data_IF_697338596165
#
_entry.id   IF_697338596165
#
_cell.length_a   1.000
_cell.length_b   1.000
_cell.length_c   1.000
_cell.angle_alpha   90.00
_cell.angle_beta   90.00
_cell.angle_gamma   90.00
#
_symmetry.space_group_name_H-M   'P 1'
#
loop_
_entity.id
_entity.type
_entity.pdbx_description
1 polymer ?
#
# COMPACT_ATOMS: atom_id res chain seq x y z
N UNK A 1 12.73 15.25 -6.44
CA UNK A 1 11.73 14.04 -5.81
C UNK A 1 11.99 13.57 -4.57
N UNK A 2 12.45 14.39 -4.02
CA UNK A 2 12.76 14.31 -2.16
C UNK A 2 11.35 14.91 -1.28
N UNK A 3 10.93 15.96 -1.84
CA UNK A 3 9.78 17.03 -1.14
C UNK A 3 8.22 16.15 -0.99
N UNK A 4 7.50 15.08 -2.02
CA UNK A 4 6.15 15.19 -2.07
C UNK A 4 6.22 12.90 -0.76
N UNK A 5 7.33 12.91 -0.88
CA UNK A 5 7.22 11.39 0.11
C UNK A 5 7.78 12.11 1.39
N UNK A 6 8.48 12.63 1.53
CA UNK A 6 8.87 13.97 2.59
C UNK A 6 7.59 14.31 3.47
N UNK A 7 6.35 14.77 2.90
CA UNK A 7 5.36 15.43 3.28
C UNK A 7 4.17 14.30 3.76
N UNK A 8 4.48 12.65 3.10
CA UNK A 8 3.14 11.74 3.57
C UNK A 8 3.47 11.08 5.22
N UNK A 9 4.92 11.56 5.10
CA UNK A 9 5.96 10.96 5.99
C UNK A 9 5.40 11.88 7.47
N UNK A 10 5.58 13.48 6.86
CA UNK A 10 5.28 13.81 8.00
C UNK A 10 3.76 14.51 8.74
N UNK A 11 2.78 13.91 7.94
CA UNK A 11 1.34 14.08 8.18
C UNK A 11 1.23 12.37 9.24
N UNK A 12 1.73 11.63 9.42
CA UNK A 12 1.98 9.98 9.92
C UNK A 12 2.58 10.94 11.22
N UNK A 13 3.46 11.82 11.14
CA UNK A 13 3.73 12.17 12.54
C UNK A 13 3.52 13.17 13.12
N UNK A 14 2.00 14.18 12.45
CA UNK A 14 1.47 14.88 13.01
C UNK A 14 -0.09 14.02 13.74
N UNK A 15 -0.87 13.59 12.83
CA UNK A 15 -1.99 12.60 13.24
C UNK A 15 -1.90 12.04 14.10
N UNK A 16 -0.70 11.03 14.06
CA UNK A 16 -0.55 10.24 15.73
C UNK A 16 0.04 10.86 16.63
N UNK A 17 -0.40 10.89 17.53
CA UNK A 17 0.53 11.31 18.98
C UNK A 17 1.20 10.20 19.58
N UNK A 18 2.33 10.07 18.57
CA UNK A 18 3.10 9.15 19.22
C UNK A 18 4.65 10.38 20.09
N UNK A 19 4.57 9.80 20.66
CA UNK A 19 5.37 10.55 21.93
C UNK A 19 6.63 10.71 21.20
N UNK A 20 7.23 12.08 21.33
CA UNK A 20 8.52 12.56 20.96
C UNK A 20 9.85 11.35 20.87
N UNK A 21 9.36 10.18 20.82
CA UNK A 21 10.81 9.24 20.80
C UNK A 21 10.06 8.04 20.61
N UNK A 22 8.71 7.46 19.38
CA UNK A 22 8.17 6.03 18.98
C UNK A 22 8.95 5.50 19.18
N UNK A 23 8.73 4.23 19.34
CA UNK A 23 9.43 2.85 18.53
C UNK A 23 8.41 1.92 17.26
N UNK A 24 9.04 2.00 16.14
CA UNK A 24 8.07 1.84 14.89
C UNK A 24 8.55 0.44 14.36
N UNK A 25 7.88 -1.22 14.64
CA UNK A 25 8.28 -1.87 13.50
C UNK A 25 8.14 -1.97 12.69
N UNK A 26 8.90 -2.67 11.46
CA UNK A 26 8.67 -2.70 10.20
C UNK A 26 8.67 -4.11 9.50
N UNK A 27 7.58 -5.19 9.55
CA UNK A 27 7.90 -6.21 9.38
C UNK A 27 8.83 -6.43 8.40
N UNK A 28 10.21 -7.26 7.98
CA UNK A 28 10.97 -8.21 6.61
C UNK A 28 9.96 -7.65 4.95
N UNK A 29 11.38 -7.77 4.49
CA UNK A 29 10.66 -7.29 3.25
C UNK A 29 9.72 -7.25 2.35
N UNK A 30 8.70 -6.57 1.67
CA UNK A 30 7.90 -7.48 1.17
C UNK A 30 8.82 -7.28 -0.94
N UNK A 31 8.26 -8.00 -1.51
CA UNK A 31 9.33 -8.18 -2.73
C UNK A 31 8.44 -7.12 -3.57
N UNK A 32 9.26 -5.66 -3.91
CA UNK A 32 8.62 -5.15 -5.36
C UNK A 32 8.50 -3.46 -4.42
N UNK A 33 7.60 -2.96 -5.48
CA UNK A 33 7.45 -1.24 -5.28
C UNK A 33 7.15 -0.72 -3.97
N UNK A 34 6.35 -1.69 -3.40
CA UNK A 34 5.90 -1.68 -2.13
C UNK A 34 6.97 -1.53 -1.30
N UNK A 35 7.63 -2.21 -0.93
CA UNK A 35 8.89 -2.09 0.23
C UNK A 35 9.97 -0.71 -0.15
N UNK A 36 9.49 0.03 -1.42
CA UNK A 36 10.38 1.19 -1.72
C UNK A 36 9.29 2.18 -0.66
N UNK A 37 7.86 2.01 -0.70
CA UNK A 37 7.17 3.03 -0.14
C UNK A 37 7.69 2.61 1.46
N UNK A 38 7.67 1.74 1.83
CA UNK A 38 7.90 1.41 3.60
C UNK A 38 9.22 2.12 3.67
N UNK A 39 10.03 1.70 3.27
CA UNK A 39 11.25 2.22 3.20
C UNK A 39 11.38 3.62 3.58
N UNK A 40 10.84 3.94 2.50
CA UNK A 40 10.90 5.99 2.34
C UNK A 40 9.87 6.23 3.81
N UNK A 41 8.88 5.58 4.15
CA UNK A 41 8.25 6.09 5.21
C UNK A 41 9.38 5.58 6.66
N UNK A 42 10.27 4.58 7.00
CA UNK A 42 10.99 4.13 7.26
C UNK A 42 11.86 5.14 7.79
N UNK A 43 12.46 5.73 6.61
CA UNK A 43 13.79 6.64 6.19
C UNK A 43 13.36 8.23 7.06
N UNK A 44 12.47 8.63 6.44
CA UNK A 44 11.64 9.84 7.11
C UNK A 44 11.05 9.93 8.54
N UNK A 45 10.58 8.63 9.18
CA UNK A 45 10.58 8.58 10.73
C UNK A 45 11.52 8.41 11.06
N UNK A 46 12.83 8.13 11.04
CA UNK A 46 14.22 7.83 11.76
C UNK A 46 14.55 9.60 11.53
N UNK A 47 14.49 10.17 10.66
CA UNK A 47 14.56 12.00 10.31
C UNK A 47 13.78 12.36 11.42
N UNK A 48 12.71 12.19 11.65
CA UNK A 48 11.87 12.51 12.94
C UNK A 48 12.15 12.13 13.92
N UNK A 49 13.04 11.13 14.36
CA UNK A 49 13.65 10.58 15.63
C UNK A 49 13.29 9.41 16.20
N UNK A 50 12.50 8.97 15.48
CA UNK A 50 11.60 7.61 15.51
C UNK A 50 12.45 6.51 15.48
N UNK A 51 12.35 5.63 16.39
CA UNK A 51 13.66 4.05 16.44
C UNK A 51 12.83 3.12 15.53
N UNK A 52 13.22 3.03 14.15
CA UNK A 52 12.75 2.48 13.28
C UNK A 52 13.31 0.93 13.44
N UNK A 53 12.91 -0.58 13.62
CA UNK A 53 13.12 -1.22 13.77
C UNK A 53 12.56 -2.38 12.84
N UNK A 54 13.79 -2.87 11.90
CA UNK A 54 13.46 -4.34 11.17
C UNK A 54 13.57 -5.45 11.49
N UNK A 55 12.63 -6.61 11.47
CA UNK A 55 12.78 -7.95 12.11
C UNK A 55 13.68 -8.52 12.28
N UNK A 56 14.90 -8.24 13.19
CA UNK A 56 16.14 -9.06 13.53
C UNK A 56 15.56 -9.19 15.16
N UNK A 57 14.93 -8.42 16.04
CA UNK A 57 15.12 -8.64 17.79
C UNK A 57 13.48 -8.55 18.15
N UNK A 58 12.72 -9.16 18.19
CA UNK A 58 11.25 -9.97 18.99
C UNK A 58 11.25 -9.47 20.20
N UNK A 59 12.70 -9.86 20.90
CA UNK A 59 12.06 -10.24 22.62
C UNK A 59 12.32 -8.80 23.03
N UNK A 60 11.70 -8.61 24.08
CA UNK A 60 11.42 -8.11 24.99
C UNK A 60 11.18 -6.57 24.56
N UNK A 61 10.96 -6.10 23.73
CA UNK A 61 10.86 -4.56 23.12
C UNK A 61 9.40 -4.22 22.85
N UNK A 62 9.30 -3.20 23.63
CA UNK A 62 7.42 -2.60 23.47
C UNK A 62 7.85 -1.60 21.78
N UNK A 63 6.02 -1.96 21.32
CA UNK A 63 6.49 -0.84 19.54
C UNK A 63 5.06 -0.03 19.96
N UNK A 64 5.46 0.86 19.15
CA UNK A 64 4.12 2.20 19.49
C UNK A 64 2.89 2.20 18.42
N UNK A 65 3.85 1.39 17.39
CA UNK A 65 3.12 1.21 15.91
C UNK A 65 4.07 0.26 15.38
N UNK A 66 2.92 -0.60 14.12
CA UNK A 66 3.67 -1.53 13.21
C UNK A 66 2.49 -1.32 11.90
N UNK A 67 3.42 -1.18 10.75
CA UNK A 67 3.06 -1.03 9.93
C UNK A 67 3.15 -2.32 9.16
N UNK A 68 1.99 -2.14 8.22
CA UNK A 68 1.61 -3.97 7.80
C UNK A 68 1.30 -3.63 5.62
N UNK A 69 1.30 -4.23 5.27
CA UNK A 69 1.21 -4.45 3.86
C UNK A 69 0.46 -5.67 3.49
N UNK A 70 -0.16 -5.98 2.52
CA UNK A 70 -0.90 -7.02 1.45
C UNK A 70 -0.26 -8.31 1.51
N UNK A 71 1.27 -7.87 1.33
CA UNK A 71 1.57 -8.77 1.03
C UNK A 71 2.65 -9.57 2.15
N UNK A 72 2.95 -8.57 3.14
CA UNK A 72 3.02 -9.03 4.63
C UNK A 72 1.93 -9.31 5.67
N UNK A 73 1.03 -10.50 5.29
CA UNK A 73 0.28 -10.77 6.57
C UNK A 73 0.44 -10.91 7.95
N UNK A 74 2.09 -11.53 8.29
CA UNK A 74 2.28 -11.50 9.12
C UNK A 74 2.44 -10.71 10.52
N UNK A 75 2.90 -9.04 9.74
CA UNK A 75 2.78 -7.95 10.44
C UNK A 75 1.37 -7.76 11.28
N UNK A 76 0.50 -8.56 11.00
CA UNK A 76 -0.54 -8.13 11.51
C UNK A 76 -0.62 -8.78 12.48
N UNK A 77 -0.54 -9.91 12.94
CA UNK A 77 -0.12 -11.08 13.93
C UNK A 77 0.40 -10.73 14.53
N UNK A 78 1.47 -10.21 14.09
CA UNK A 78 2.51 -9.68 15.43
C UNK A 78 2.42 -8.36 15.86
N UNK A 79 2.02 -7.59 15.30
CA UNK A 79 0.97 -6.16 15.95
C UNK A 79 0.40 -6.63 17.08
N UNK A 80 -0.84 -7.41 16.56
CA UNK A 80 -1.92 -7.90 17.55
C UNK A 80 -0.82 -9.21 18.77
N UNK A 81 -0.01 -9.57 18.51
CA UNK A 81 0.98 -10.00 20.01
C UNK A 81 1.71 -9.11 20.78
N UNK A 82 2.16 -8.28 20.35
CA UNK A 82 2.78 -6.90 20.58
C UNK A 82 2.13 -5.84 21.23
N UNK A 83 0.86 -6.00 21.08
CA UNK A 83 -0.30 -5.18 21.55
C UNK A 83 -0.25 -3.83 21.24
N UNK A 84 0.30 -3.37 19.74
CA UNK A 84 0.57 -2.43 19.18
C UNK A 84 -0.84 -1.78 18.20
N UNK A 85 -0.83 -0.64 18.33
CA UNK A 85 -1.56 -0.73 16.90
C UNK A 85 -0.99 -0.75 15.65
N UNK A 86 -2.40 -1.46 14.31
CA UNK A 86 -1.72 -1.84 13.30
C UNK A 86 -2.15 -0.19 11.87
N UNK A 87 -1.24 0.08 11.50
CA UNK A 87 -1.54 0.76 10.33
C UNK A 87 -0.83 0.20 8.72
N UNK A 88 -2.19 -0.18 8.14
CA UNK A 88 -2.29 -1.07 6.99
C UNK A 88 -2.18 -0.30 5.15
N UNK A 89 -0.87 0.02 5.03
CA UNK A 89 -0.61 0.24 3.72
C UNK A 89 -1.20 -0.19 2.38
N UNK A 90 -1.82 0.32 2.11
CA UNK A 90 -2.66 -0.42 0.60
C UNK A 90 -2.87 0.61 -0.49
N UNK A 91 -2.40 -0.20 -1.51
CA UNK A 91 -2.61 0.99 -2.60
C UNK A 91 -4.31 0.35 -3.48
N UNK A 92 -4.77 -1.23 -2.64
CA UNK A 92 -5.45 -1.80 -3.48
C UNK A 92 -4.76 -3.54 -3.80
N UNK A 93 -5.76 -4.28 -3.49
CA UNK A 93 -5.76 -5.74 -3.56
C UNK A 93 -6.78 -6.11 -4.40
N UNK A 94 -6.40 -7.53 -5.24
CA UNK A 94 -7.21 -7.97 -5.68
C UNK A 94 -8.18 -8.62 -5.36
N UNK A 95 -9.54 -8.33 -5.97
CA UNK A 95 -10.85 -8.62 -5.84
C UNK A 95 -11.29 -7.79 -4.59
N UNK A 96 -10.25 -6.54 -4.03
CA UNK A 96 -11.11 -5.88 -3.42
C UNK A 96 -11.29 -6.29 -1.67
N UNK A 97 -9.81 -7.36 -1.37
CA UNK A 97 -10.00 -7.80 -0.12
C UNK A 97 -9.46 -6.93 1.08
N UNK A 98 -8.54 -6.01 0.82
CA UNK A 98 -8.52 -4.82 1.24
C UNK A 98 -10.08 -4.11 1.67
N UNK A 99 -10.67 -3.57 0.56
CA UNK A 99 -12.10 -2.61 0.89
C UNK A 99 -13.26 -3.69 2.07
N UNK A 100 -12.99 -4.86 1.81
CA UNK A 100 -13.99 -5.61 1.96
C UNK A 100 -13.73 -6.34 3.59
N UNK A 101 -12.28 -6.36 4.01
CA UNK A 101 -12.01 -6.31 5.51
C UNK A 101 -12.00 -5.12 6.15
N UNK A 102 -12.02 -3.98 5.74
CA UNK A 102 -12.54 -1.95 5.98
C UNK A 102 -13.83 -1.83 6.05
N UNK A 103 -14.50 -2.83 5.48
CA UNK A 103 -16.27 -2.39 5.36
C UNK A 103 -16.50 -1.69 4.54
N UNK A 104 -15.55 -1.55 3.22
CA UNK A 104 -16.28 -0.34 2.18
C UNK A 104 -16.62 -1.33 0.85
N UNK A 105 -17.93 -1.32 0.54
CA UNK A 105 -18.70 -1.61 -0.52
C UNK A 105 -17.94 -1.56 -1.37
N UNK A 106 -17.67 -2.42 -2.73
CA UNK A 106 -17.25 -2.39 -4.15
C UNK A 106 -17.90 -2.95 -5.21
N UNK A 107 -18.90 -2.42 -5.62
CA UNK A 107 -20.07 -2.97 -6.24
C UNK A 107 -19.41 -3.44 -7.65
N UNK A 108 -19.18 -4.50 -8.25
CA UNK A 108 -18.54 -5.38 -9.82
C UNK A 108 -19.77 -4.77 -10.52
N UNK A 109 -20.91 -3.92 -10.36
CA UNK A 109 -21.82 -3.38 -11.06
C UNK A 109 -21.69 -2.33 -11.89
N UNK A 110 -20.34 -1.40 -11.49
CA UNK A 110 -20.07 -0.27 -11.56
C UNK A 110 -18.72 -0.11 -11.36
N UNK A 111 -17.84 -0.79 -10.64
CA UNK A 111 -16.03 -0.87 -10.36
C UNK A 111 -15.74 -1.35 -10.82
N UNK A 112 -14.94 -1.34 -11.73
CA UNK A 112 -14.01 -2.01 -12.74
C UNK A 112 -12.81 -2.99 -11.81
N UNK A 113 -13.16 -4.11 -12.12
CA UNK A 113 -11.67 -4.73 -11.52
C UNK A 113 -10.22 -4.41 -12.12
N UNK A 114 -9.43 -4.55 -11.29
CA UNK A 114 -8.11 -4.34 -11.85
C UNK A 114 -7.85 -5.53 -12.49
N UNK A 115 -7.20 -4.91 -14.10
CA UNK A 115 -6.55 -6.10 -14.75
C UNK A 115 -7.95 -6.29 -15.91
N UNK A 116 -8.75 -5.67 -15.71
CA UNK A 116 -9.88 -6.07 -16.83
C UNK A 116 -9.84 -4.18 -17.50
N UNK A 117 -9.28 -3.73 -18.36
CA UNK A 117 -9.62 -2.95 -19.60
C UNK A 117 -11.05 -2.30 -19.29
N UNK A 118 -11.43 -2.46 -18.40
CA UNK A 118 -12.90 -1.92 -18.35
C UNK A 118 -13.14 -0.43 -17.33
N UNK A 119 -14.14 0.28 -18.15
CA UNK A 119 -14.43 1.51 -17.17
C UNK A 119 -15.83 1.59 -16.28
N UNK A 120 -16.14 2.62 -15.90
CA UNK A 120 -17.45 2.85 -15.05
C UNK A 120 -18.41 2.41 -16.10
N UNK A 121 -18.26 2.52 -16.98
CA UNK A 121 -19.91 2.51 -18.10
C UNK A 121 -19.84 0.98 -19.14
N UNK A 122 -19.79 0.01 -17.85
CA UNK A 122 -20.38 -1.03 -18.61
C UNK A 122 -21.48 -1.80 -19.16
N UNK A 123 -21.66 -2.10 -20.07
CA UNK A 123 -22.93 -2.83 -20.54
C UNK A 123 -22.99 -4.50 -19.58
N UNK A 124 -24.30 -5.33 -19.93
CA UNK A 124 -24.53 -6.56 -19.01
C UNK A 124 -23.38 -7.22 -18.97
N UNK A 125 -23.28 -7.83 -20.22
CA UNK A 125 -22.25 -8.80 -20.39
C UNK A 125 -20.47 -8.50 -19.88
N UNK A 126 -20.69 -7.08 -19.88
CA UNK A 126 -18.99 -7.12 -19.10
C UNK A 126 -19.03 -6.57 -17.86
N UNK A 127 -20.55 -6.28 -17.04
CA UNK A 127 -20.59 -6.32 -15.67
C UNK A 127 -20.52 -7.84 -15.11
N UNK A 128 -21.45 -8.78 -16.01
CA UNK A 128 -21.31 -10.01 -15.45
C UNK A 128 -19.56 -10.69 -15.25
N UNK A 129 -18.85 -10.19 -16.45
CA UNK A 129 -17.51 -10.66 -16.53
C UNK A 129 -17.36 -9.57 -15.77
N UNK A 130 -17.22 -8.73 -14.95
CA UNK A 130 -16.13 -7.72 -13.85
C UNK A 130 -16.73 -8.87 -12.39
N UNK A 131 -18.51 -8.93 -12.28
CA UNK A 131 -18.48 -9.61 -11.44
C UNK A 131 -17.83 -10.88 -11.04
N UNK A 132 -17.52 -11.85 -11.81
CA UNK A 132 -17.27 -13.62 -12.23
C UNK A 132 -15.26 -12.87 -11.85
N UNK A 133 -14.73 -11.88 -12.40
CA UNK A 133 -13.19 -11.51 -11.98
C UNK A 133 -12.89 -11.52 -10.54
N UNK A 134 -13.99 -10.35 -10.79
CA UNK A 134 -14.03 -10.21 -8.56
C UNK A 134 -14.06 -10.85 -7.40
N UNK A 135 -15.07 -12.26 -8.12
CA UNK A 135 -15.24 -12.92 -6.97
C UNK A 135 -13.90 -14.22 -7.05
N UNK A 136 -13.59 -14.29 -8.37
CA UNK A 136 -12.53 -14.79 -8.52
C UNK A 136 -11.16 -14.44 -8.06
N UNK A 137 -10.56 -13.22 -8.28
CA UNK A 137 -9.26 -12.82 -7.55
C UNK A 137 -9.59 -12.02 -5.78
N UNK A 138 -10.96 -12.46 -5.32
CA UNK A 138 -11.18 -12.50 -3.90
C UNK A 138 -10.73 -13.76 -3.55
N UNK A 139 -11.26 -14.79 -4.03
CA UNK A 139 -11.29 -16.39 -3.31
C UNK A 139 -9.78 -16.68 -3.51
N UNK A 140 -9.22 -16.15 -4.39
CA UNK A 140 -7.54 -16.54 -4.90
C UNK A 140 -6.88 -16.13 -3.53
N UNK A 141 -7.32 -14.58 -3.59
CA UNK A 141 -6.70 -13.96 -2.57
C UNK A 141 -6.48 -14.53 -1.39
N UNK A 142 -7.92 -14.84 -1.07
CA UNK A 142 -7.91 -15.51 0.44
C UNK A 142 -7.42 -16.98 0.93
N UNK A 143 -7.60 -17.60 -0.55
CA UNK A 143 -7.48 -18.74 -0.38
C UNK A 143 -5.69 -19.06 -0.81
N UNK A 144 -4.89 -18.73 -1.49
CA UNK A 144 -3.69 -18.53 -1.86
C UNK A 144 -3.03 -17.78 -0.73
N UNK A 145 -3.40 -16.64 -0.72
CA UNK A 145 -2.10 -15.40 -0.14
C UNK A 145 -2.49 -15.26 1.42
N UNK A 146 -4.03 -15.02 2.11
CA UNK A 146 -4.10 -15.21 3.12
C UNK A 146 -4.20 -16.84 4.62
N UNK A 147 -5.24 -17.89 3.91
CA UNK A 147 -5.28 -19.09 4.69
C UNK A 147 -3.96 -19.53 5.00
N UNK A 148 -2.84 -19.44 4.24
CA UNK A 148 -1.83 -20.23 4.83
C UNK A 148 -1.55 -19.86 6.33
N UNK A 149 -1.70 -18.62 6.57
CA UNK A 149 -1.27 -17.69 7.41
C UNK A 149 -2.88 -17.65 8.68
N UNK A 150 -3.90 -18.45 8.19
CA UNK A 150 -4.95 -18.51 9.24
C UNK A 150 -4.17 -19.12 10.68
N UNK A 151 -3.48 -20.60 10.40
CA UNK A 151 -2.95 -21.39 11.40
C UNK A 151 -2.26 -20.70 12.17
N UNK A 152 -0.79 -19.57 11.62
CA UNK A 152 -0.69 -19.25 12.74
C UNK A 152 -0.82 -18.39 13.07
N UNK A 153 -2.36 -17.45 12.78
CA UNK A 153 -2.79 -16.36 13.23
C UNK A 153 -3.59 -16.88 14.83
N UNK A 154 -4.49 -18.13 14.52
CA UNK A 154 -5.02 -18.53 15.37
C UNK A 154 -4.20 -19.20 16.35
N UNK A 155 -2.55 -19.70 15.89
CA UNK A 155 -1.96 -20.66 17.01
C UNK A 155 -1.69 -19.21 17.69
N UNK A 156 -1.17 -17.70 17.34
CA UNK A 156 -0.94 -16.78 18.53
C UNK A 156 -1.61 -16.01 18.53
N UNK A 157 -2.67 -15.71 18.16
CA UNK A 157 -4.15 -14.66 18.54
C UNK A 157 -5.40 -14.92 18.96
N UNK A 158 -5.52 -16.29 18.76
CA UNK A 158 -6.64 -17.19 18.88
C UNK A 158 -7.57 -16.58 17.68
N UNK A 159 -7.71 -16.42 16.78
CA UNK A 159 -8.48 -15.73 15.74
C UNK A 159 -7.70 -15.55 14.42
N UNK A 160 -8.90 -16.04 13.04
CA UNK A 160 -8.52 -16.01 11.76
C UNK A 160 -7.85 -14.75 11.52
N UNK A 161 -6.76 -14.94 10.24
CA UNK A 161 -6.04 -13.56 9.64
C UNK A 161 -6.76 -12.57 9.01
N UNK A 162 -8.45 -12.93 8.57
CA UNK A 162 -9.19 -12.48 8.20
C UNK A 162 -9.99 -11.23 9.13
N UNK A 163 -10.09 -11.76 10.45
CA UNK A 163 -10.45 -10.79 11.82
C UNK A 163 -9.52 -9.83 12.30
N UNK A 164 -8.63 -10.21 12.07
CA UNK A 164 -6.93 -9.41 12.37
C UNK A 164 -7.05 -8.42 11.60
N UNK A 165 -6.97 -8.35 10.32
CA UNK A 165 -7.11 -7.84 8.88
C UNK A 165 -8.43 -6.57 8.98
N UNK A 166 -9.28 -6.87 9.33
CA UNK A 166 -10.74 -6.21 9.39
C UNK A 166 -10.46 -5.16 10.69
N UNK A 167 -9.59 -5.79 11.88
CA UNK A 167 -9.45 -4.88 13.43
C UNK A 167 -8.66 -3.89 13.17
N UNK A 168 -8.12 -3.56 11.74
CA UNK A 168 -6.60 -2.47 11.19
C UNK A 168 -7.50 -1.11 11.87
N UNK A 169 -6.28 -0.34 12.94
CA UNK A 169 -6.59 0.71 13.33
C UNK A 169 -6.99 1.51 11.89
N UNK A 170 -5.74 1.45 10.81
CA UNK A 170 -5.85 2.97 10.39
C UNK A 170 -5.21 1.97 8.84
N UNK A 171 -6.06 2.14 7.73
CA UNK A 171 -6.16 2.17 6.58
C UNK A 171 -5.30 3.27 5.58
N UNK A 172 -3.76 3.61 5.15
CA UNK A 172 -3.39 4.15 4.23
C UNK A 172 -3.09 3.86 3.10
N UNK A 173 -4.10 4.40 2.53
CA UNK A 173 -4.32 4.29 1.21
C UNK A 173 -3.72 5.49 0.57
N UNK A 174 -2.92 4.68 -0.55
CA UNK A 174 -2.01 5.86 -1.51
C UNK A 174 -2.66 5.41 -3.11
N UNK A 175 -3.82 6.11 -3.09
CA UNK A 175 -4.09 5.99 -4.76
C UNK A 175 -4.76 7.68 -4.94
N UNK A 176 -4.91 7.60 -5.98
CA UNK A 176 -5.23 9.40 -6.59
C UNK A 176 -6.55 9.29 -6.84
N UNK A 177 -7.34 9.99 -6.25
CA UNK A 177 -9.03 9.58 -6.60
C UNK A 177 -9.34 10.00 -8.38
N UNK A 178 -8.20 10.53 -9.23
CA UNK A 178 -8.80 10.63 -10.78
C UNK A 178 -8.64 9.17 -11.10
N UNK A 179 -7.98 8.00 -11.03
CA UNK A 179 -7.98 6.70 -10.79
C UNK A 179 -8.37 5.50 -10.35
N UNK A 180 -9.60 6.32 -9.32
CA UNK A 180 -10.82 5.48 -8.31
C UNK A 180 -12.11 5.72 -8.75
N UNK A 181 -12.73 4.84 -9.03
CA UNK A 181 -14.33 5.07 -9.03
C UNK A 181 -14.81 5.68 -8.10
N UNK A 182 -15.31 6.26 -7.63
CA UNK A 182 -15.91 7.00 -6.71
C UNK A 182 -17.04 5.73 -5.80
N UNK A 183 -16.27 5.60 -4.42
CA UNK A 183 -17.29 4.48 -3.33
C UNK A 183 -17.25 5.49 -1.99
N UNK A 184 -18.01 5.30 -1.22
CA UNK A 184 -17.66 5.41 0.24
C UNK A 184 -16.13 5.27 0.77
N UNK A 185 -15.66 6.21 1.44
CA UNK A 185 -14.49 5.77 2.03
C UNK A 185 -14.98 5.72 3.98
N UNK A 186 -14.20 5.15 4.43
CA UNK A 186 -14.27 4.88 5.73
C UNK A 186 -13.37 6.11 6.49
N UNK A 187 -13.72 6.20 7.82
CA UNK A 187 -13.34 7.42 8.35
C UNK A 187 -11.48 7.52 8.89
N UNK A 188 -11.03 6.01 8.94
CA UNK A 188 -9.71 5.27 8.90
C UNK A 188 -9.28 5.08 7.63
N UNK A 189 -9.58 5.88 6.43
CA UNK A 189 -8.97 5.70 4.89
C UNK A 189 -8.65 7.32 4.53
N UNK A 190 -8.30 7.90 5.00
CA UNK A 190 -8.04 9.34 4.14
C UNK A 190 -6.48 10.21 4.57
N UNK A 191 -5.75 10.56 3.53
CA UNK A 191 -4.92 10.81 2.89
C UNK A 191 -4.95 12.39 2.37
N UNK A 192 -6.05 12.32 1.62
CA UNK A 192 -6.33 13.54 0.62
C UNK A 192 -6.27 14.94 0.40
N UNK A 193 -6.20 15.33 2.13
CA UNK A 193 -6.57 16.82 2.66
C UNK A 193 -4.89 17.66 2.60
N UNK A 194 -4.10 16.44 2.40
CA UNK A 194 -2.64 16.98 2.64
C UNK A 194 -1.98 17.32 1.17
N UNK A 195 -2.38 17.18 0.33
CA UNK A 195 -1.86 16.55 -1.27
C UNK A 195 -2.25 17.66 -1.88
N UNK A 196 -3.14 18.48 -1.38
CA UNK A 196 -3.95 19.80 -2.27
C UNK A 196 -3.01 20.89 -2.16
N UNK A 197 -1.68 20.76 -2.14
CA UNK A 197 -0.88 22.15 -1.52
C UNK A 197 0.36 22.35 -2.28
N UNK A 198 0.77 21.40 -3.15
CA UNK A 198 1.81 21.22 -3.92
C UNK A 198 1.75 21.09 -5.57
N UNK A 199 1.30 21.80 -5.98
CA UNK A 199 1.86 21.79 -7.28
C UNK A 199 2.58 23.31 -8.01
N UNK A 200 4.04 23.02 -8.64
CA UNK A 200 4.83 23.25 -9.24
C UNK A 200 5.64 22.65 -10.51
N UNK A 201 5.44 23.03 -11.49
CA UNK A 201 5.86 23.10 -12.68
C UNK A 201 7.08 22.07 -13.37
N UNK A 202 6.61 22.12 -14.87
CA UNK A 202 7.72 21.51 -15.91
C UNK A 202 8.91 19.92 -16.23
N UNK A 203 8.60 19.25 -15.32
CA UNK A 203 9.46 18.57 -15.20
C UNK A 203 9.27 16.91 -15.37
N UNK A 204 9.44 16.14 -16.43
CA UNK A 204 9.24 14.55 -16.80
C UNK A 204 9.99 13.88 -15.91
N UNK A 205 10.05 13.07 -15.07
CA UNK A 205 10.52 12.00 -14.38
C UNK A 205 10.01 10.35 -14.86
N UNK A 206 11.06 9.71 -15.21
CA UNK A 206 11.34 8.39 -15.80
C UNK A 206 11.47 7.18 -14.86
N UNK A 207 10.62 6.58 -14.70
CA UNK A 207 10.48 5.17 -13.41
C UNK A 207 10.45 4.03 -14.06
N UNK A 208 11.00 2.96 -14.20
CA UNK A 208 10.67 1.74 -14.76
C UNK A 208 10.07 0.71 -13.61
N UNK A 209 9.96 1.47 -12.37
CA UNK A 209 9.44 0.65 -10.94
C UNK A 209 10.70 -0.20 -10.67
N UNK A 210 10.66 -0.99 -9.64
CA UNK A 210 11.59 -1.96 -9.33
C UNK A 210 11.58 -3.34 -9.27
N UNK A 211 10.62 -4.03 -10.39
CA UNK A 211 10.55 -5.18 -11.27
C UNK A 211 11.38 -5.69 -12.30
N UNK A 212 11.76 -3.93 -12.98
CA UNK A 212 12.97 -4.43 -13.82
C UNK A 212 14.35 -3.81 -13.18
N UNK A 213 15.16 -4.76 -12.73
CA UNK A 213 16.31 -5.00 -12.20
C UNK A 213 17.61 -4.40 -13.27
N UNK A 214 17.45 -4.48 -14.91
CA UNK A 214 18.06 -3.97 -16.07
C UNK A 214 17.29 -4.14 -17.26
N UNK A 215 18.11 -2.99 -18.48
CA UNK A 215 17.59 -3.30 -19.30
C UNK A 215 18.31 -3.48 -20.50
N UNK A 216 18.22 -4.69 -21.53
CA UNK A 216 19.73 -4.52 -22.67
C UNK A 216 19.69 -3.25 -23.36
N UNK A 217 21.09 -3.17 -23.24
CA UNK A 217 21.83 -2.40 -24.24
C UNK A 217 21.19 -1.23 -25.22
N UNK A 218 20.85 -2.25 -25.80
CA UNK A 218 19.81 -1.92 -26.91
C UNK A 218 19.21 -0.95 -26.76
N UNK A 219 17.72 -1.36 -26.00
CA UNK A 219 16.68 -1.04 -25.36
C UNK A 219 16.72 0.14 -24.74
N UNK A 220 17.39 0.22 -24.01
CA UNK A 220 18.25 1.77 -23.15
C UNK A 220 18.35 2.80 -24.20
N UNK A 221 19.42 2.24 -24.91
CA UNK A 221 19.95 3.60 -26.21
C UNK A 221 18.76 4.05 -27.12
N UNK A 222 17.46 3.18 -27.41
CA UNK A 222 16.59 3.81 -28.06
C UNK A 222 15.62 4.72 -27.04
N UNK A 223 15.08 4.07 -25.56
CA UNK A 223 14.96 4.76 -24.63
C UNK A 223 15.72 5.79 -24.08
N UNK A 224 16.87 6.16 -24.37
CA UNK A 224 17.36 7.31 -24.14
C UNK A 224 17.67 8.40 -24.91
N UNK A 225 17.48 7.99 -26.51
CA UNK A 225 17.32 8.66 -27.17
C UNK A 225 16.08 8.93 -27.73
N UNK A 226 14.89 8.52 -27.53
CA UNK A 226 13.39 8.74 -27.28
C UNK A 226 13.48 10.05 -26.23
N UNK A 227 13.76 9.64 -24.92
CA UNK A 227 13.62 10.87 -23.78
C UNK A 227 14.65 12.25 -24.21
N UNK A 228 15.54 12.06 -24.82
CA UNK A 228 16.26 13.35 -25.29
C UNK A 228 15.71 14.17 -26.02
N UNK A 229 14.46 13.77 -27.07
CA UNK A 229 13.58 14.36 -28.29
C UNK A 229 12.47 15.28 -26.94
N UNK A 230 12.63 14.80 -26.44
CA UNK A 230 11.17 15.50 -24.88
C UNK A 230 11.97 17.00 -24.74
N UNK A 231 10.59 18.12 -24.83
CA UNK A 231 10.75 19.59 -24.25
C UNK A 231 11.23 19.62 -22.82
N UNK A 232 10.63 18.51 -22.06
CA UNK A 232 11.18 18.50 -20.81
C UNK A 232 12.32 17.88 -20.14
N UNK A 233 12.26 18.79 -19.09
CA UNK A 233 13.57 17.87 -18.32
C UNK A 233 13.34 17.09 -17.52
N UNK A 234 14.08 15.60 -18.48
CA UNK A 234 14.22 14.26 -18.18
C UNK A 234 14.83 13.95 -16.86
N UNK A 235 14.88 13.17 -15.72
CA UNK A 235 15.24 12.36 -14.83
C UNK A 235 14.72 10.85 -14.95
N UNK A 236 16.00 10.36 -15.02
CA UNK A 236 15.63 9.09 -15.56
C UNK A 236 16.40 8.18 -14.21
N UNK A 237 15.51 7.22 -13.46
CA UNK A 237 15.79 6.70 -12.30
C UNK A 237 15.93 4.98 -12.74
#
# INVERSE_FOLDING_TARGET
>A
MSFLSSLSVLLLCTNVRLGSSGRILIPGPPLGSRWVLVNKVATELTRVGHDVTMLEVLNGTHFDLVLSDFLSPCAVILARRLRAPVVFLARGTPGGYDLSAAGVPSPAAYVPQLGLALTDSMGFLQRLQNGLVQLVQHVLTGRLLLQPFDTIAKKHTGVPISDLLADTDLWLRHTDPIFETPRPRMHNMDLEDALAKVRGENMAVVTFGSMIDHFDADLAEVLSTALSRLPYKVVWR
#
